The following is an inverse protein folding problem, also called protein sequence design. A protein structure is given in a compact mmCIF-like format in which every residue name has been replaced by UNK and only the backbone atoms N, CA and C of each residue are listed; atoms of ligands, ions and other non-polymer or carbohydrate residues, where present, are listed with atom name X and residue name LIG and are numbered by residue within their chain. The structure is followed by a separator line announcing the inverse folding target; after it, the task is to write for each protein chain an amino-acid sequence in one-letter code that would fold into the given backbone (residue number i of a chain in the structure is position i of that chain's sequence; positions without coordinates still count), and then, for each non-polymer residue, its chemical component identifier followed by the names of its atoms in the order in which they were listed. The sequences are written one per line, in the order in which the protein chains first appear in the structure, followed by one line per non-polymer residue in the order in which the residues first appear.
data_IF_904963746413
#
_entry.id   IF_904963746413
#
_cell.length_a   1.000
_cell.length_b   1.000
_cell.length_c   1.000
_cell.angle_alpha   90.00
_cell.angle_beta   90.00
_cell.angle_gamma   90.00
#
_symmetry.space_group_name_H-M   'P 1'
#
loop_
_entity.id
_entity.type
_entity.pdbx_description
1 polymer ?
#
# COMPACT_ATOMS: atom_id res chain seq x y z
N UNK A 1 7.04 -4.59 8.03
CA UNK A 1 6.96 -3.27 6.83
C UNK A 1 5.92 -4.20 5.58
N UNK A 2 5.14 -3.32 5.52
CA UNK A 2 4.16 -3.82 4.36
C UNK A 2 5.08 -3.67 3.06
N UNK A 3 4.76 -4.29 2.24
CA UNK A 3 5.34 -4.84 0.69
C UNK A 3 4.44 -4.35 -0.49
N UNK A 4 5.17 -3.45 -0.97
CA UNK A 4 4.50 -2.77 -2.48
C UNK A 4 5.09 -3.58 -4.08
N UNK A 5 4.27 -3.92 -4.47
CA UNK A 5 4.56 -4.63 -5.88
C UNK A 5 3.84 -3.89 -7.09
N UNK A 6 4.79 -4.00 -8.32
CA UNK A 6 4.26 -3.43 -9.31
C UNK A 6 3.15 -4.32 -10.22
N UNK A 7 2.19 -3.50 -10.34
CA UNK A 7 0.55 -4.14 -11.21
C UNK A 7 0.47 -5.54 -10.69
N UNK A 8 0.00 -5.42 -9.27
CA UNK A 8 -0.58 -6.79 -8.93
C UNK A 8 -2.39 -6.62 -8.52
N UNK A 9 -2.90 -7.04 -9.40
CA UNK A 9 -4.42 -6.85 -9.68
C UNK A 9 -5.19 -8.01 -10.15
N UNK A 10 -5.78 -8.61 -9.07
CA UNK A 10 -6.63 -9.81 -9.20
C UNK A 10 -8.40 -9.84 -8.87
N UNK A 11 -9.01 -11.22 -9.46
CA UNK A 11 -10.30 -11.26 -9.59
C UNK A 11 -10.21 -11.73 -7.93
N UNK A 12 -11.62 -11.73 -7.11
CA UNK A 12 -12.20 -12.63 -6.17
C UNK A 12 -13.35 -13.31 -6.55
N UNK A 13 -13.54 -14.25 -6.16
CA UNK A 13 -14.71 -14.67 -5.70
C UNK A 13 -15.53 -15.25 -4.64
N UNK A 14 -14.51 -14.76 -3.71
CA UNK A 14 -14.66 -14.75 -2.47
C UNK A 14 -15.83 -14.02 -2.00
N UNK A 15 -16.81 -14.40 -1.02
CA UNK A 15 -17.94 -13.72 -0.38
C UNK A 15 -17.61 -13.62 1.06
N UNK A 16 -18.75 -12.69 2.19
CA UNK A 16 -18.17 -12.85 3.49
C UNK A 16 -17.24 -12.04 3.79
N UNK A 17 -17.16 -11.56 4.79
CA UNK A 17 -15.98 -10.64 5.43
C UNK A 17 -14.70 -11.36 5.90
N UNK A 18 -14.67 -12.62 5.53
CA UNK A 18 -13.26 -13.90 5.79
C UNK A 18 -11.98 -12.91 5.01
N UNK A 19 -10.90 -14.09 5.11
CA UNK A 19 -9.95 -14.11 4.20
C UNK A 19 -10.33 -14.38 3.21
N UNK A 20 -9.70 -13.45 2.19
CA UNK A 20 -9.99 -13.77 0.56
C UNK A 20 -8.90 -15.23 -0.06
N UNK A 21 -9.43 -15.38 -0.92
CA UNK A 21 -9.00 -16.21 -2.49
C UNK A 21 -8.65 -15.19 -3.13
N UNK A 22 -7.15 -15.30 -3.53
CA UNK A 22 -6.93 -14.54 -4.80
C UNK A 22 -7.02 -15.16 -5.98
N UNK A 23 -7.54 -14.59 -6.80
CA UNK A 23 -7.56 -15.63 -8.20
C UNK A 23 -6.97 -15.04 -9.14
N UNK A 24 -7.52 -15.19 -10.88
CA UNK A 24 -6.46 -14.54 -12.23
C UNK A 24 -6.83 -13.67 -11.90
N UNK A 25 -5.24 -12.87 -12.47
CA UNK A 25 -4.86 -11.39 -12.63
C UNK A 25 -5.83 -11.13 -13.49
N UNK A 26 -6.13 -9.88 -13.29
CA UNK A 26 -6.78 -8.92 -13.71
C UNK A 26 -6.18 -8.60 -15.65
N UNK A 27 -7.25 -8.41 -16.58
CA UNK A 27 -6.05 -7.76 -17.70
C UNK A 27 -5.00 -6.96 -17.61
N UNK A 28 -3.99 -6.96 -18.09
CA UNK A 28 -2.77 -6.40 -18.30
C UNK A 28 -2.20 -6.35 -16.68
N UNK A 29 -2.75 -6.88 -15.99
CA UNK A 29 -1.66 -6.92 -14.54
C UNK A 29 -1.35 -8.19 -14.30
N UNK A 30 -0.81 -8.76 -13.63
CA UNK A 30 -0.06 -9.66 -12.57
C UNK A 30 -0.67 -10.61 -11.28
N UNK A 31 -0.42 -11.90 -11.48
CA UNK A 31 -0.93 -12.03 -9.82
C UNK A 31 0.07 -11.47 -8.74
N UNK A 32 -0.53 -11.87 -7.77
CA UNK A 32 0.38 -11.57 -6.31
C UNK A 32 1.98 -11.70 -6.14
N UNK A 33 1.71 -13.15 -7.07
CA UNK A 33 3.20 -14.23 -6.67
C UNK A 33 4.01 -13.76 -8.12
N UNK A 34 3.29 -13.36 -9.24
CA UNK A 34 3.85 -13.40 -10.56
C UNK A 34 4.60 -11.60 -10.15
N UNK A 35 3.51 -10.69 -9.54
CA UNK A 35 4.40 -9.54 -8.85
C UNK A 35 5.52 -9.44 -7.89
N UNK A 36 5.76 -10.68 -7.39
CA UNK A 36 7.12 -10.68 -6.33
C UNK A 36 6.50 -10.91 -4.94
N UNK A 37 5.26 -11.57 -4.81
CA UNK A 37 4.62 -11.15 -3.42
C UNK A 37 4.95 -12.74 -3.05
N UNK A 38 5.99 -13.03 -1.83
CA UNK A 38 5.84 -14.35 -1.20
C UNK A 38 5.66 -14.49 -0.15
N UNK A 39 5.39 -16.22 0.57
CA UNK A 39 4.14 -16.59 1.59
C UNK A 39 5.03 -15.73 2.82
N UNK A 40 3.95 -15.50 3.19
CA UNK A 40 4.15 -14.54 4.68
C UNK A 40 4.03 -13.16 4.35
N UNK A 41 4.57 -12.63 3.23
CA UNK A 41 4.65 -11.07 3.06
C UNK A 41 3.51 -10.75 3.76
N UNK A 42 3.39 -9.46 4.10
CA UNK A 42 2.38 -8.38 4.11
C UNK A 42 2.19 -7.29 3.17
N UNK A 43 0.78 -7.10 2.65
CA UNK A 43 1.17 -6.41 1.57
C UNK A 43 -0.25 -4.83 1.74
N UNK A 44 0.24 -3.98 1.17
CA UNK A 44 -1.28 -2.79 1.63
C UNK A 44 -2.39 -3.32 0.06
N UNK A 45 -3.08 -3.90 0.35
CA UNK A 45 -4.07 -4.29 -0.58
C UNK A 45 -5.30 -2.94 -0.67
N UNK A 46 -6.21 -2.64 -1.93
CA UNK A 46 -7.00 -2.56 -2.28
C UNK A 46 -8.39 -3.23 -2.67
N UNK A 47 -9.45 -3.37 -2.32
CA UNK A 47 -10.33 -3.87 -2.88
C UNK A 47 -11.40 -2.56 -2.94
N UNK A 48 -12.31 -3.48 -4.41
CA UNK A 48 -13.46 -1.95 -4.57
C UNK A 48 -14.21 -3.87 -5.21
N UNK A 49 -15.26 -3.40 -4.72
CA UNK A 49 -16.81 -4.46 -4.83
C UNK A 49 -18.01 -3.24 -5.76
N UNK A 50 -18.57 -3.24 -6.59
CA UNK A 50 -18.64 -2.56 -7.42
C UNK A 50 -18.49 -1.06 -6.85
N UNK A 51 -19.51 -0.20 -6.22
CA UNK A 51 -19.22 1.03 -5.40
C UNK A 51 -18.35 0.90 -4.00
N UNK A 52 -18.48 -0.38 -3.61
CA UNK A 52 -17.58 -0.11 -1.99
C UNK A 52 -16.43 0.15 -2.13
N UNK A 53 -15.69 -0.03 -1.14
CA UNK A 53 -13.63 0.14 -1.32
C UNK A 53 -13.23 0.08 -0.01
N UNK A 54 -12.51 -0.87 0.46
CA UNK A 54 -11.51 -1.13 1.36
C UNK A 54 -9.94 -1.10 1.27
N UNK A 55 -9.36 -0.26 1.67
CA UNK A 55 -7.53 -0.41 2.25
C UNK A 55 -7.50 -0.85 3.29
N UNK A 56 -6.63 -1.84 3.57
CA UNK A 56 -5.84 -2.84 4.07
C UNK A 56 -4.78 -3.09 4.31
N UNK A 57 -4.08 -3.90 5.64
CA UNK A 57 -2.87 -4.31 5.32
C UNK A 57 -3.44 -6.08 5.47
N UNK A 58 -2.47 -7.10 4.47
CA UNK A 58 -3.06 -8.10 4.15
C UNK A 58 -1.74 -9.73 3.69
N UNK A 59 -1.82 -10.38 4.74
CA UNK A 59 -0.94 -11.54 4.89
C UNK A 59 -1.27 -12.34 3.89
N UNK A 60 -0.34 -12.47 3.07
CA UNK A 60 -0.28 -13.26 1.63
C UNK A 60 -0.02 -14.58 2.19
N UNK A 61 -0.66 -15.81 1.83
CA UNK A 61 -0.40 -17.50 1.91
C UNK A 61 -0.46 -17.68 0.46
N UNK A 62 1.01 -18.21 0.37
CA UNK A 62 1.44 -18.25 -1.07
C UNK A 62 0.56 -20.00 -0.89
N UNK A 63 0.75 -21.11 0.02
CA UNK A 63 -0.19 -22.19 0.10
C UNK A 63 -2.09 -21.63 -0.11
N UNK A 64 -2.18 -21.98 -1.13
CA UNK A 64 -3.54 -21.68 -1.83
C UNK A 64 -3.98 -19.91 -2.02
N UNK A 65 -2.82 -19.80 -2.27
CA UNK A 65 -3.49 -18.17 -2.66
C UNK A 65 -4.00 -17.47 -1.66
N UNK A 66 -4.20 -17.12 -0.59
CA UNK A 66 -4.82 -16.51 0.28
C UNK A 66 -4.31 -14.91 1.16
N UNK A 67 -5.63 -14.02 1.44
CA UNK A 67 -5.16 -13.04 1.81
C UNK A 67 -5.86 -12.72 2.67
N UNK A 68 -5.31 -12.67 4.20
CA UNK A 68 -5.93 -12.26 5.42
C UNK A 68 -5.84 -11.05 5.96
N UNK A 69 -7.06 -10.74 6.05
CA UNK A 69 -7.51 -9.11 6.14
C UNK A 69 -6.94 -8.12 7.03
N UNK A 70 -6.96 -6.74 6.96
CA UNK A 70 -7.02 -6.04 8.52
C UNK A 70 -7.09 -4.55 7.68
N UNK A 71 -8.27 -3.88 8.27
CA UNK A 71 -8.59 -2.91 7.20
C UNK A 71 -7.99 -2.01 8.02
N UNK A 72 -8.09 -1.13 7.52
CA UNK A 72 -7.74 0.23 7.74
C UNK A 72 -8.36 1.30 7.61
N UNK A 73 -8.95 1.24 6.44
CA UNK A 73 -10.36 2.21 6.11
C UNK A 73 -10.88 1.48 4.97
N UNK A 74 -12.51 2.28 5.20
CA UNK A 74 -13.33 1.25 4.67
C UNK A 74 -14.60 2.01 4.02
N UNK A 75 -15.39 1.93 3.27
CA UNK A 75 -17.29 2.06 2.79
C UNK A 75 -18.05 1.65 3.47
N UNK A 76 -17.61 0.56 4.39
CA UNK A 76 -18.34 0.08 5.42
C UNK A 76 -18.32 0.56 7.04
N UNK A 77 -18.03 2.17 6.99
CA UNK A 77 -18.01 2.41 8.27
C UNK A 77 -16.74 1.84 9.00
N UNK A 78 -15.49 1.56 8.54
CA UNK A 78 -14.27 1.17 8.48
C UNK A 78 -14.22 -0.01 8.98
N UNK A 79 -15.33 -0.90 8.76
CA UNK A 79 -15.77 -2.41 8.92
C UNK A 79 -15.21 -2.77 7.68
N UNK A 80 -14.63 -3.83 8.01
CA UNK A 80 -14.69 -5.33 6.60
C UNK A 80 -15.97 -5.43 5.49
N UNK A 81 -15.70 -5.35 4.31
CA UNK A 81 -16.66 -5.33 3.56
C UNK A 81 -17.12 -6.97 3.39
N UNK A 82 -18.31 -7.04 2.91
CA UNK A 82 -18.83 -8.35 3.22
C UNK A 82 -19.21 -8.71 1.77
N UNK A 83 -17.95 -9.29 1.15
CA UNK A 83 -17.59 -9.34 -0.21
C UNK A 83 -19.34 -10.29 -1.18
N UNK A 84 -18.89 -9.56 -2.28
CA UNK A 84 -20.67 -9.80 -3.59
C UNK A 84 -19.72 -11.32 -4.24
N UNK A 85 -18.33 -11.93 -3.92
CA UNK A 85 -17.91 -12.59 -4.92
C UNK A 85 -17.94 -12.33 -6.53
N UNK A 86 -17.72 -10.94 -6.92
CA UNK A 86 -17.08 -10.59 -7.91
C UNK A 86 -16.32 -9.15 -7.72
N UNK A 87 -15.63 -8.89 -6.94
CA UNK A 87 -15.05 -8.00 -6.34
C UNK A 87 -13.19 -8.25 -7.17
N UNK A 88 -12.50 -6.93 -6.90
CA UNK A 88 -11.25 -7.20 -7.26
C UNK A 88 -10.33 -6.37 -6.08
N UNK A 89 -8.93 -7.09 -6.13
CA UNK A 89 -7.70 -7.15 -5.01
C UNK A 89 -6.73 -6.36 -5.56
N UNK A 90 -6.50 -5.45 -5.45
CA UNK A 90 -4.81 -4.87 -5.81
C UNK A 90 -3.85 -4.45 -4.74
N UNK A 91 -2.70 -4.51 -5.38
CA UNK A 91 -1.71 -3.55 -4.20
C UNK A 91 -1.73 -2.09 -4.66
N UNK A 92 -1.91 -1.06 -4.15
CA UNK A 92 -1.84 0.09 -4.29
C UNK A 92 -0.81 0.28 -3.16
N UNK A 93 -0.03 1.79 -3.06
CA UNK A 93 0.12 2.68 -2.06
C UNK A 93 -0.76 3.25 -0.38
N UNK A 94 -1.19 3.53 0.03
CA UNK A 94 -2.19 4.25 1.02
C UNK A 94 -1.29 5.26 1.28
N UNK A 95 -1.47 6.05 2.05
CA UNK A 95 -0.93 7.70 2.25
C UNK A 95 0.02 7.26 3.32
N UNK A 96 0.00 6.59 4.04
CA UNK A 96 0.88 6.05 5.11
C UNK A 96 2.22 5.34 5.00
N UNK A 97 2.10 4.81 3.77
CA UNK A 97 3.01 4.14 2.88
C UNK A 97 4.16 5.22 2.42
N UNK A 98 3.94 6.15 1.94
CA UNK A 98 4.13 7.47 1.67
C UNK A 98 4.93 8.28 3.03
N UNK A 99 6.36 8.03 3.26
CA UNK A 99 7.12 8.83 3.87
C UNK A 99 6.66 10.22 3.88
N UNK A 100 6.31 10.99 4.93
CA UNK A 100 6.50 12.43 4.70
C UNK A 100 8.26 12.70 3.95
N UNK A 101 8.12 13.56 3.40
CA UNK A 101 9.56 14.22 2.35
C UNK A 101 9.43 15.51 3.48
N UNK A 102 9.86 14.88 4.44
CA UNK A 102 10.93 15.80 4.88
C UNK A 102 12.14 15.99 4.76
N UNK A 103 11.91 16.72 3.45
CA UNK A 103 12.92 16.97 1.83
C UNK A 103 13.95 18.05 2.30
N UNK A 104 14.08 18.50 3.41
CA UNK A 104 15.48 18.78 4.14
C UNK A 104 14.46 19.19 6.02
N UNK A 105 15.43 18.30 7.18
CA UNK A 105 14.92 18.66 8.22
C UNK A 105 15.12 20.34 7.97
N UNK A 106 14.29 21.44 8.34
CA UNK A 106 14.66 22.59 8.18
C UNK A 106 16.12 23.39 9.17
N UNK A 107 16.85 23.38 8.38
CA UNK A 107 17.98 24.03 8.64
C UNK A 107 17.99 25.79 9.00
N UNK A 108 17.39 26.01 9.95
CA UNK A 108 17.37 27.18 9.75
C UNK A 108 18.83 28.10 9.78
N UNK A 109 19.30 28.37 8.66
CA UNK A 109 20.73 29.32 8.70
C UNK A 109 19.49 30.23 8.78
N UNK A 110 20.26 31.04 9.41
CA UNK A 110 19.66 32.57 9.67
C UNK A 110 20.26 33.21 8.74
N UNK A 111 19.61 34.11 7.92
CA UNK A 111 20.83 35.63 7.21
C UNK A 111 21.76 35.45 7.97
N UNK A 112 21.93 35.74 8.99
CA UNK A 112 22.85 36.39 10.10
C UNK A 112 24.02 35.28 10.51
N UNK A 113 24.18 34.08 10.04
CA UNK A 113 24.48 32.98 10.48
C UNK A 113 24.73 31.81 9.65
N UNK A 114 24.84 31.75 8.55
CA UNK A 114 24.50 30.54 8.27
C UNK A 114 25.80 29.44 8.14
N UNK A 115 25.25 28.06 8.34
CA UNK A 115 25.85 27.07 8.64
C UNK A 115 26.08 25.87 7.99
N UNK A 116 26.67 25.12 7.32
CA UNK A 116 26.56 24.23 6.97
C UNK A 116 27.48 22.93 7.13
N UNK A 117 27.04 21.84 7.59
CA UNK A 117 27.77 20.66 7.64
C UNK A 117 27.73 19.47 6.77
N UNK A 118 28.88 18.90 6.35
CA UNK A 118 28.79 17.69 5.89
C UNK A 118 29.06 17.89 4.56
N UNK A 119 28.88 16.46 3.27
CA UNK A 119 29.40 16.50 2.40
C UNK A 119 28.56 17.42 1.30
N UNK A 120 28.97 18.04 0.58
CA UNK A 120 28.36 18.79 -0.85
C UNK A 120 27.16 19.61 0.18
N UNK A 121 27.55 20.25 1.51
CA UNK A 121 26.59 21.48 2.01
C UNK A 121 26.86 22.93 1.61
N UNK A 122 25.59 23.71 1.09
CA UNK A 122 25.84 24.88 0.73
C UNK A 122 24.93 25.86 1.30
N UNK A 123 25.91 26.90 2.02
CA UNK A 123 25.29 28.03 3.16
C UNK A 123 25.47 29.10 2.16
N UNK A 124 24.28 29.67 1.99
CA UNK A 124 24.00 31.30 1.31
C UNK A 124 23.68 32.13 2.23
N UNK A 125 24.21 32.84 2.28
CA UNK A 125 24.16 34.19 3.14
C UNK A 125 23.29 35.41 2.24
N UNK A 126 22.59 36.50 3.38
CA UNK A 126 22.48 38.03 2.24
C UNK A 126 23.31 38.85 2.49
N UNK A 127 24.31 39.30 2.03
CA UNK A 127 24.66 40.70 2.13
C UNK A 127 23.93 42.20 3.03
#
# INVERSE_FOLDING_TARGET
MVTLVNRAKVATATTGTGTITLGAAESGYQTFADAGVTDGQVVRYVIEDGTDWEIGTGTYTASGTTLSRTVDESSNSDAALNLSGSAVVYVSAAAEDIPSLELYAENPSSPTAPSATGTNAVAIGTN
#
